data_IF_998416258004
#
_entry.id   IF_998416258004
#
_cell.length_a   1.000
_cell.length_b   1.000
_cell.length_c   1.000
_cell.angle_alpha   90.00
_cell.angle_beta   90.00
_cell.angle_gamma   90.00
#
_symmetry.space_group_name_H-M   'P 1'
#
loop_
_entity.id
_entity.type
_entity.pdbx_description
1 polymer ?
#
# COMPACT_ATOMS: atom_id res chain seq x y z
N UNK A 1 12.39 -12.01 -4.88
CA UNK A 1 12.00 -10.71 -4.15
C UNK A 1 11.21 -10.62 -3.22
N UNK A 2 11.49 -9.99 -2.00
CA UNK A 2 10.73 -9.48 -0.72
C UNK A 2 10.29 -8.46 -0.61
N UNK A 3 8.77 -7.84 -1.09
CA UNK A 3 8.04 -6.99 -0.78
C UNK A 3 7.07 -6.64 0.23
N UNK A 4 6.56 -5.72 0.72
CA UNK A 4 5.93 -5.04 1.44
C UNK A 4 5.16 -4.09 0.37
N UNK A 5 3.44 -4.62 0.11
CA UNK A 5 2.24 -4.04 -0.59
C UNK A 5 1.87 -2.98 -0.43
N UNK A 6 1.77 -2.56 1.01
CA UNK A 6 1.30 -1.47 1.36
C UNK A 6 2.23 -0.45 2.26
N UNK A 7 2.31 0.37 1.79
CA UNK A 7 3.23 1.60 2.65
C UNK A 7 3.17 2.89 2.15
N UNK A 8 3.23 4.32 3.31
CA UNK A 8 3.22 5.07 3.28
C UNK A 8 4.52 6.04 3.47
N UNK A 9 5.17 6.49 2.82
CA UNK A 9 6.42 7.21 2.78
C UNK A 9 6.64 8.63 3.09
N UNK A 10 4.79 9.16 3.53
CA UNK A 10 5.15 10.50 3.99
C UNK A 10 4.71 10.23 5.40
N UNK A 11 5.57 11.05 6.49
CA UNK A 11 5.21 11.56 7.83
C UNK A 11 4.00 11.72 8.26
N UNK A 12 3.27 12.64 7.36
CA UNK A 12 1.51 12.60 7.60
C UNK A 12 1.11 13.05 6.14
N UNK A 13 -0.18 13.25 6.24
CA UNK A 13 -1.10 13.25 4.71
C UNK A 13 -1.16 15.02 4.34
N UNK A 14 -1.21 15.71 5.36
CA UNK A 14 -0.93 17.14 5.41
C UNK A 14 0.69 17.83 5.36
N UNK A 15 1.55 16.77 5.35
CA UNK A 15 3.40 16.81 5.50
C UNK A 15 3.31 17.17 4.04
N UNK A 16 4.41 18.09 3.26
CA UNK A 16 4.76 17.71 2.07
C UNK A 16 5.94 16.68 1.96
N UNK A 17 6.00 16.65 0.80
CA UNK A 17 7.09 15.01 1.05
C UNK A 17 8.34 15.95 0.86
N UNK A 18 9.10 14.73 1.84
CA UNK A 18 10.32 14.93 2.33
C UNK A 18 11.79 13.96 1.45
N UNK A 19 12.38 14.19 0.41
CA UNK A 19 13.30 13.44 -0.27
C UNK A 19 14.41 12.36 0.79
N UNK A 20 14.67 13.31 1.85
CA UNK A 20 15.49 12.59 2.89
C UNK A 20 14.47 11.82 3.70
N UNK A 21 13.52 11.91 4.50
CA UNK A 21 12.78 10.95 5.10
C UNK A 21 12.34 9.56 4.33
N UNK A 22 11.88 9.75 3.17
CA UNK A 22 11.58 8.88 2.24
C UNK A 22 12.90 8.17 1.97
N UNK A 23 14.00 8.49 1.94
CA UNK A 23 15.63 8.30 2.09
C UNK A 23 15.25 7.40 3.45
N UNK A 24 15.12 7.58 4.40
CA UNK A 24 15.15 6.74 5.53
C UNK A 24 14.15 5.67 5.53
N UNK A 25 12.84 5.83 4.76
CA UNK A 25 11.95 4.98 4.64
C UNK A 25 12.63 3.57 3.71
N UNK A 26 13.41 3.98 2.92
CA UNK A 26 13.75 3.24 1.81
C UNK A 26 15.38 2.16 2.93
N UNK A 27 16.06 3.04 3.20
CA UNK A 27 17.02 2.63 3.89
C UNK A 27 16.53 0.89 5.27
N UNK A 28 15.66 1.28 5.66
CA UNK A 28 14.54 0.81 6.95
C UNK A 28 14.57 -0.04 6.20
N UNK A 29 13.78 -0.03 5.12
CA UNK A 29 12.96 -1.40 4.01
C UNK A 29 14.38 -2.12 3.81
N UNK A 30 14.97 -1.79 3.37
CA UNK A 30 16.77 -2.81 3.19
C UNK A 30 17.45 -3.49 4.45
N UNK A 31 17.57 -2.26 5.36
CA UNK A 31 17.57 -3.35 6.99
C UNK A 31 16.91 -4.69 7.33
N UNK A 32 15.45 -4.08 6.80
CA UNK A 32 14.70 -5.12 7.03
C UNK A 32 14.81 -6.70 6.34
N UNK A 33 15.43 -6.26 5.53
CA UNK A 33 15.51 -7.75 4.64
C UNK A 33 14.71 -7.34 3.21
N UNK A 34 13.69 -6.02 3.21
CA UNK A 34 13.19 -6.18 1.91
C UNK A 34 13.83 -5.65 0.68
N UNK A 35 13.56 -6.45 -0.51
CA UNK A 35 13.88 -5.82 -2.03
C UNK A 35 13.13 -4.87 -2.80
N UNK A 36 12.09 -5.01 -2.41
CA UNK A 36 10.85 -3.52 -2.52
C UNK A 36 10.03 -3.37 -1.81
N UNK A 37 9.45 -2.32 -2.33
CA UNK A 37 7.74 -1.69 -1.68
C UNK A 37 6.50 -1.05 -2.50
N UNK A 38 5.84 -1.22 -2.15
CA UNK A 38 4.77 -0.36 -3.00
C UNK A 38 4.44 0.63 -2.42
N UNK A 39 4.77 2.26 -3.00
CA UNK A 39 4.45 3.23 -2.29
C UNK A 39 2.53 3.66 -2.79
N UNK A 40 2.13 3.19 -1.78
CA UNK A 40 0.50 3.26 -1.87
C UNK A 40 0.24 4.74 -1.02
N UNK A 41 0.60 6.08 -1.34
CA UNK A 41 0.09 7.21 -0.75
C UNK A 41 -1.24 7.63 -0.55
N UNK A 42 -1.66 7.73 0.12
CA UNK A 42 -3.00 8.69 0.34
C UNK A 42 -3.63 9.06 -0.97
N UNK A 43 -4.09 9.02 -2.25
CA UNK A 43 -4.67 9.58 -2.83
C UNK A 43 -4.86 11.15 -2.68
N UNK A 44 -5.47 11.65 -1.76
CA UNK A 44 -5.89 12.97 -0.94
C UNK A 44 -4.52 13.96 -0.37
N UNK A 45 -3.85 13.21 -0.57
CA UNK A 45 -2.33 13.77 0.06
C UNK A 45 -2.18 14.64 -0.22
N UNK A 46 -1.45 16.00 0.68
CA UNK A 46 -1.18 17.49 0.32
C UNK A 46 -0.20 16.88 -1.18
N UNK A 47 -0.16 17.80 -2.07
CA UNK A 47 0.72 17.72 -2.94
C UNK A 47 1.35 16.10 -3.10
N UNK A 48 0.09 15.64 -3.42
CA UNK A 48 0.31 14.03 -3.69
C UNK A 48 1.42 14.38 -5.58
N UNK A 49 1.26 15.07 -6.67
CA UNK A 49 2.30 15.02 -7.95
C UNK A 49 3.63 15.64 -7.59
N UNK A 50 3.82 15.82 -6.04
CA UNK A 50 5.25 16.31 -5.97
C UNK A 50 5.90 15.12 -5.37
N UNK A 51 5.37 14.35 -5.34
CA UNK A 51 5.88 13.15 -4.70
C UNK A 51 6.59 12.21 -5.90
N UNK A 52 6.04 12.20 -7.29
CA UNK A 52 6.54 11.58 -7.98
C UNK A 52 7.67 12.54 -8.98
N UNK A 53 6.97 13.78 -9.04
CA UNK A 53 8.09 15.09 -9.16
C UNK A 53 9.53 14.60 -8.56
N UNK A 54 9.26 14.67 -7.66
CA UNK A 54 10.86 14.89 -6.63
C UNK A 54 11.45 13.38 -6.90
N UNK A 55 10.65 12.44 -6.74
CA UNK A 55 11.22 11.06 -7.12
C UNK A 55 12.28 10.75 -8.54
N UNK A 56 11.35 11.31 -9.74
CA UNK A 56 11.73 11.89 -11.10
C UNK A 56 13.35 12.75 -11.26
N UNK A 57 13.10 13.40 -10.21
CA UNK A 57 14.65 13.93 -10.12
C UNK A 57 15.93 13.41 -9.75
N UNK A 58 14.94 12.19 -8.51
CA UNK A 58 16.64 11.65 -7.92
C UNK A 58 16.85 10.41 -8.24
N UNK A 59 15.71 9.79 -9.01
CA UNK A 59 15.90 8.12 -9.31
C UNK A 59 15.73 8.02 -10.47
N UNK A 60 16.20 6.82 -10.97
CA UNK A 60 15.64 6.50 -12.77
C UNK A 60 14.63 5.50 -12.55
N UNK A 61 13.27 5.88 -13.21
CA UNK A 61 11.71 5.06 -13.29
C UNK A 61 12.08 4.43 -14.72
N UNK A 62 12.48 2.75 -13.71
CA UNK A 62 12.25 1.77 -14.98
C UNK A 62 11.21 1.13 -14.71
N UNK A 63 10.48 0.57 -15.80
CA UNK A 63 9.33 -0.52 -16.09
C UNK A 63 8.59 0.23 -15.24
N UNK A 64 8.07 -0.27 -14.11
CA UNK A 64 6.95 -0.06 -13.69
C UNK A 64 7.46 0.60 -11.85
N UNK A 65 8.76 0.73 -11.35
CA UNK A 65 8.96 1.09 -10.54
C UNK A 65 10.53 2.42 -10.40
N UNK A 66 10.56 2.79 -9.15
CA UNK A 66 11.99 3.80 -8.82
C UNK A 66 12.94 2.76 -8.22
N UNK A 67 13.89 2.85 -9.03
CA UNK A 67 15.15 2.11 -8.75
C UNK A 67 15.85 3.15 -7.53
N UNK A 68 15.68 2.89 -6.90
CA UNK A 68 16.10 3.41 -5.37
C UNK A 68 17.74 2.70 -4.65
N UNK A 69 18.70 2.76 -5.65
CA UNK A 69 20.13 2.38 -5.15
C UNK A 69 20.20 0.82 -5.19
N UNK A 70 19.17 -0.33 -5.79
CA UNK A 70 18.84 -1.22 -6.06
C UNK A 70 18.09 -1.76 -5.26
N UNK A 71 17.15 -0.77 -4.30
CA UNK A 71 15.94 -1.38 -4.18
C UNK A 71 14.68 -0.35 -5.27
N UNK A 72 13.73 -1.61 -5.15
CA UNK A 72 12.33 -1.35 -6.23
C UNK A 72 11.26 -0.61 -5.11
N UNK A 73 10.91 0.68 -5.75
CA UNK A 73 9.70 1.45 -5.52
C UNK A 73 8.73 1.76 -6.62
N UNK A 74 7.46 0.35 -6.55
CA UNK A 74 6.56 0.42 -7.32
C UNK A 74 5.87 1.37 -6.93
N UNK A 75 5.39 2.32 -7.92
CA UNK A 75 4.46 3.43 -7.60
C UNK A 75 2.82 2.86 -7.83
N UNK A 76 1.94 3.68 -6.86
CA UNK A 76 1.35 3.11 -6.12
C UNK A 76 -0.31 4.50 -5.19
N UNK A 77 -0.99 3.94 -5.06
CA UNK A 77 -1.52 5.31 -4.84
C UNK A 77 -2.89 4.45 -3.41
N UNK A 78 -2.82 4.81 -2.39
CA UNK A 78 -4.21 4.23 -1.39
C UNK A 78 -5.64 5.06 -1.72
N UNK A 79 -6.68 4.54 -2.27
CA UNK A 79 -7.74 5.49 -2.17
C UNK A 79 -9.12 5.24 -2.08
N UNK A 80 -9.50 6.10 -1.63
CA UNK A 80 -10.93 5.80 -0.54
C UNK A 80 -12.06 5.83 -1.64
N UNK A 81 -13.29 4.86 -1.51
CA UNK A 81 -14.09 4.90 -2.05
C UNK A 81 -15.45 5.20 -1.82
N UNK A 82 -16.27 5.61 -2.13
CA UNK A 82 -17.51 6.30 -1.78
C UNK A 82 -18.11 5.74 -0.54
N UNK A 83 -18.21 4.18 -1.28
CA UNK A 83 -19.46 3.24 -0.10
C UNK A 83 -18.30 2.46 0.98
N UNK A 84 -17.31 3.45 1.21
CA UNK A 84 -16.53 3.19 2.15
C UNK A 84 -15.35 2.20 1.82
N UNK A 85 -14.45 2.17 2.01
CA UNK A 85 -13.25 1.07 2.38
C UNK A 85 -12.11 1.64 1.29
N UNK A 86 -10.66 0.95 1.51
CA UNK A 86 -9.38 1.56 0.88
C UNK A 86 -8.91 0.44 -0.68
N UNK A 87 -8.51 1.30 -1.30
CA UNK A 87 -8.02 0.09 -2.42
C UNK A 87 -6.44 0.56 -2.84
N UNK A 88 -5.51 -0.17 -2.48
CA UNK A 88 -4.21 -0.06 -2.99
C UNK A 88 -4.11 -0.27 -4.59
N UNK A 89 -4.30 0.79 -5.44
CA UNK A 89 -3.87 0.82 -6.61
C UNK A 89 -2.42 0.80 -7.11
N UNK A 90 -1.71 0.01 -7.55
CA UNK A 90 -0.31 -0.57 -8.01
C UNK A 90 -0.28 -0.29 -9.56
N UNK A 91 1.05 0.25 -10.15
CA UNK A 91 0.80 0.19 -11.28
C UNK A 91 1.92 1.37 -12.47
N UNK A 92 1.84 1.68 -13.68
CA UNK A 92 2.69 2.26 -14.63
C UNK A 92 2.15 4.05 -13.82
N UNK A 93 3.33 4.23 -13.41
CA UNK A 93 3.78 6.18 -13.21
C UNK A 93 2.30 6.54 -14.22
N UNK A 94 2.70 6.88 -15.28
CA UNK A 94 2.43 7.67 -16.30
C UNK A 94 0.77 7.46 -16.36
N UNK A 95 0.08 6.34 -15.93
CA UNK A 95 -1.23 5.39 -15.66
C UNK A 95 -2.14 5.90 -14.50
N UNK A 96 -1.22 6.02 -13.59
CA UNK A 96 -1.46 6.13 -12.05
C UNK A 96 -1.91 7.83 -12.19
N UNK A 97 -0.91 8.19 -12.52
CA UNK A 97 -1.13 9.89 -12.42
C UNK A 97 -2.47 10.10 -13.76
N UNK A 98 -2.54 9.42 -14.39
CA UNK A 98 -3.81 9.82 -15.53
C UNK A 98 -4.89 9.56 -14.16
N UNK A 99 -4.57 8.26 -13.69
CA UNK A 99 -6.60 7.83 -12.82
C UNK A 99 -6.35 9.35 -11.56
N UNK A 100 -5.10 9.41 -11.06
CA UNK A 100 -5.07 10.43 -10.20
C UNK A 100 -5.58 11.81 -10.49
N UNK A 101 -5.51 12.38 -11.89
CA UNK A 101 -6.05 13.75 -12.82
C UNK A 101 -7.90 13.75 -12.57
N UNK A 102 -8.15 12.36 -13.18
CA UNK A 102 -9.26 12.34 -13.21
C UNK A 102 -9.88 11.97 -11.90
N UNK A 103 -9.21 11.73 -10.47
CA UNK A 103 -9.97 11.79 -9.31
C UNK A 103 -9.96 13.31 -8.64
N UNK A 104 -9.42 14.55 -9.47
CA UNK A 104 -9.24 15.52 -8.89
C UNK A 104 -10.38 16.35 -8.13
N UNK A 105 -11.15 15.90 -8.69
CA UNK A 105 -12.76 16.70 -8.39
C UNK A 105 -13.19 15.32 -6.63
N UNK A 106 -12.92 14.26 -6.94
CA UNK A 106 -13.14 13.35 -5.56
C UNK A 106 -12.28 12.73 -4.91
N UNK A 107 -11.66 13.97 -4.15
CA UNK A 107 -10.72 13.89 -3.07
C UNK A 107 -11.13 14.15 -1.95
N UNK A 108 -12.37 14.61 -1.35
CA UNK A 108 -13.70 14.89 -0.42
C UNK A 108 -14.39 13.80 -0.11
N UNK A 109 -14.56 13.53 1.20
CA UNK A 109 -15.08 12.37 1.56
C UNK A 109 -16.41 12.29 1.23
N UNK A 110 -16.61 13.53 1.10
CA UNK A 110 -18.09 13.66 0.86
C UNK A 110 -18.72 13.75 -1.14
N UNK A 111 -17.47 13.55 -1.81
CA UNK A 111 -17.24 12.98 -3.19
C UNK A 111 -16.50 11.85 -3.78
N UNK A 112 -16.00 11.21 -2.56
CA UNK A 112 -15.52 10.30 -3.19
C UNK A 112 -15.91 9.34 -4.71
N UNK A 113 -14.59 8.59 -4.74
CA UNK A 113 -15.36 7.90 -6.15
C UNK A 113 -16.13 6.67 -5.96
N UNK A 114 -16.99 6.26 -7.06
CA UNK A 114 -17.86 4.68 -6.75
C UNK A 114 -16.60 3.78 -7.02
N UNK A 115 -16.81 2.52 -5.75
CA UNK A 115 -16.06 1.57 -5.93
C UNK A 115 -15.97 0.67 -7.69
N UNK A 116 -16.95 1.09 -7.80
CA UNK A 116 -17.54 0.11 -9.38
C UNK A 116 -16.51 0.79 -10.64
N UNK A 117 -16.60 1.97 -10.41
CA UNK A 117 -16.45 3.10 -11.01
C UNK A 117 -14.63 2.89 -11.11
N UNK A 118 -14.18 2.84 -9.78
CA UNK A 118 -12.44 2.72 -9.62
C UNK A 118 -12.10 1.41 -9.77
N UNK A 119 -13.32 0.34 -10.19
CA UNK A 119 -12.31 -0.74 -10.76
C UNK A 119 -12.75 -0.83 -12.21
N UNK A 120 -13.68 -0.45 -12.49
CA UNK A 120 -13.18 0.28 -13.85
C UNK A 120 -11.99 0.86 -14.42
N UNK A 121 -11.42 1.91 -13.39
CA UNK A 121 -10.37 2.73 -14.34
C UNK A 121 -9.44 1.61 -14.31
N UNK A 122 -9.20 1.03 -13.07
CA UNK A 122 -7.87 0.12 -12.41
C UNK A 122 -7.90 -0.77 -13.63
N UNK A 123 -9.03 -1.74 -14.14
CA UNK A 123 -8.52 -2.82 -15.00
C UNK A 123 -8.17 -1.86 -16.26
N UNK A 124 -9.05 -0.87 -16.90
CA UNK A 124 -8.70 -0.32 -18.21
C UNK A 124 -7.21 0.26 -18.12
N UNK A 125 -6.62 0.52 -16.99
CA UNK A 125 -4.92 0.28 -17.03
C UNK A 125 -4.34 -0.18 -16.78
N UNK A 126 -5.03 -1.18 -16.49
CA UNK A 126 -4.17 -2.57 -16.00
C UNK A 126 -3.41 -2.40 -14.46
N UNK A 127 -3.73 -1.90 -13.75
CA UNK A 127 -3.55 -1.72 -12.41
C UNK A 127 -3.27 -3.19 -11.41
N UNK A 128 -2.52 -3.18 -10.70
CA UNK A 128 -2.81 -4.24 -9.59
C UNK A 128 -3.63 -3.42 -8.88
N UNK A 129 -4.94 -4.27 -8.12
CA UNK A 129 -5.66 -3.72 -7.06
C UNK A 129 -6.03 -4.65 -5.79
N UNK A 130 -5.88 -3.71 -4.64
CA UNK A 130 -5.74 -4.51 -3.63
C UNK A 130 -6.79 -4.08 -2.48
N UNK A 131 -7.89 -5.18 -2.05
CA UNK A 131 -8.53 -4.96 -1.19
C UNK A 131 -7.71 -4.41 0.00
N UNK A 132 -7.84 -2.87 0.75
CA UNK A 132 -7.12 -2.71 1.45
C UNK A 132 -7.63 -2.91 2.94
N UNK A 133 -7.31 -3.42 3.66
CA UNK A 133 -6.96 -3.73 5.18
C UNK A 133 -9.14 -4.56 5.32
N UNK A 134 -9.49 -5.25 4.61
CA UNK A 134 -10.90 -5.09 4.10
C UNK A 134 -11.95 -5.80 5.73
N UNK A 135 -11.05 -6.13 6.55
CA UNK A 135 -12.19 -5.84 7.79
C UNK A 135 -12.42 -5.03 9.12
N UNK A 136 -11.33 -4.06 8.62
CA UNK A 136 -11.18 -2.74 9.51
C UNK A 136 -12.70 -1.99 9.90
N UNK A 137 -13.17 -1.89 10.97
CA UNK A 137 -14.41 -2.01 11.37
C UNK A 137 -14.87 -0.33 11.00
N UNK A 138 -13.56 0.87 10.63
CA UNK A 138 -13.73 2.11 10.13
C UNK A 138 -13.67 2.23 9.04
N UNK A 139 -13.56 1.26 8.02
CA UNK A 139 -13.54 1.27 6.51
C UNK A 139 -14.03 0.06 6.23
N UNK A 140 -15.18 -0.58 6.56
CA UNK A 140 -15.75 -2.51 6.17
C UNK A 140 -15.72 -3.01 4.69
N UNK A 141 -14.65 -2.75 3.99
CA UNK A 141 -14.86 -3.38 2.59
C UNK A 141 -15.31 -4.46 2.51
N UNK A 142 -15.34 -5.93 3.71
CA UNK A 142 -16.18 -6.58 3.31
C UNK A 142 -17.73 -6.01 3.43
N UNK A 143 -17.91 -5.54 3.11
CA UNK A 143 -19.76 -5.09 2.78
C UNK A 143 -19.91 -4.93 2.60
N UNK A 144 -19.15 -4.69 0.69
CA UNK A 144 -19.80 -4.24 -0.42
C UNK A 144 -20.00 -5.80 -1.37
N UNK A 145 -20.59 -5.72 -2.69
CA UNK A 145 -21.05 -6.71 -3.25
C UNK A 145 -20.04 -7.83 -3.27
N UNK A 146 -20.41 -9.25 -3.02
CA UNK A 146 -19.04 -9.77 -3.43
C UNK A 146 -19.09 -10.27 -5.18
N UNK A 147 -19.62 -9.51 -6.04
CA UNK A 147 -19.56 -9.73 -7.29
C UNK A 147 -18.53 -8.45 -7.45
N UNK A 148 -18.44 -6.98 -7.05
CA UNK A 148 -17.43 -6.15 -7.03
C UNK A 148 -16.23 -6.69 -6.49
N UNK A 149 -16.41 -7.13 -5.20
CA UNK A 149 -14.73 -7.45 -4.60
C UNK A 149 -14.15 -8.57 -5.20
N UNK A 150 -14.83 -9.71 -6.04
CA UNK A 150 -14.06 -10.69 -6.67
C UNK A 150 -13.36 -9.98 -8.09
N UNK A 151 -13.43 -8.39 -8.34
CA UNK A 151 -12.47 -7.60 -9.54
C UNK A 151 -11.54 -7.29 -9.15
N UNK A 152 -11.25 -7.54 -7.70
CA UNK A 152 -10.15 -7.05 -6.87
C UNK A 152 -8.70 -8.12 -6.80
N UNK A 153 -7.82 -7.87 -7.30
CA UNK A 153 -6.78 -8.98 -6.89
C UNK A 153 -5.86 -10.04 -6.25
N UNK A 154 -6.51 -9.31 -5.00
CA UNK A 154 -6.04 -9.27 -3.99
C UNK A 154 -6.57 -9.10 -2.58
N UNK A 155 -6.58 -9.33 -1.45
CA UNK A 155 -6.56 -8.45 0.05
C UNK A 155 -5.90 -8.36 0.70
N UNK A 156 -5.87 -7.27 1.49
CA UNK A 156 -4.40 -6.78 2.10
C UNK A 156 -4.74 -6.86 3.68
N UNK A 157 -3.58 -8.07 4.41
CA UNK A 157 -3.47 -8.22 5.63
C UNK A 157 -2.62 -7.46 5.98
N UNK A 158 -2.58 -6.27 7.13
CA UNK A 158 -1.67 -5.41 6.82
C UNK A 158 -1.52 -5.23 8.96
N UNK A 159 0.00 -4.88 9.22
CA UNK A 159 0.63 -5.05 10.32
C UNK A 159 0.21 -4.36 11.24
N UNK A 160 -0.44 -2.83 11.17
CA UNK A 160 -1.43 -2.34 11.85
C UNK A 160 -2.40 -2.74 12.38
N UNK A 161 -2.91 -3.28 11.39
CA UNK A 161 -4.78 -3.96 12.18
C UNK A 161 -4.73 -5.52 13.05
N UNK A 162 -2.80 -6.35 12.49
CA UNK A 162 -2.35 -7.61 13.40
C UNK A 162 -2.37 -6.62 14.42
N UNK A 163 -1.60 -5.61 14.86
CA UNK A 163 -1.44 -5.04 16.00
C UNK A 163 -2.68 -4.78 16.82
N UNK A 164 -3.44 -4.26 16.54
CA UNK A 164 -4.59 -3.50 17.07
C UNK A 164 -5.58 -4.41 17.34
N UNK A 165 -5.92 -5.80 16.39
CA UNK A 165 -6.84 -6.61 16.81
C UNK A 165 -6.22 -8.30 17.00
N UNK A 166 -5.27 -8.46 16.76
CA UNK A 166 -4.00 -9.55 17.33
C UNK A 166 -3.78 -10.71 16.02
N UNK A 167 -2.44 -10.95 15.93
CA UNK A 167 -1.41 -11.37 14.84
C UNK A 167 -2.99 -12.71 14.40
N UNK A 168 -3.50 -13.36 15.45
CA UNK A 168 -3.78 -14.75 14.90
C UNK A 168 -5.55 -14.62 14.57
N UNK A 169 -6.17 -13.66 14.90
CA UNK A 169 -7.15 -13.27 14.87
C UNK A 169 -7.57 -12.99 13.48
N UNK A 170 -6.31 -11.88 12.77
CA UNK A 170 -6.50 -11.25 11.94
C UNK A 170 -6.31 -11.99 10.58
N UNK A 171 -5.15 -12.63 10.88
CA UNK A 171 -4.53 -13.79 9.98
C UNK A 171 -5.81 -14.76 9.78
N UNK A 172 -6.71 -15.07 10.09
CA UNK A 172 -7.41 -16.29 10.25
C UNK A 172 -8.49 -15.43 9.84
N UNK A 173 -9.33 -14.03 10.44
CA UNK A 173 -10.46 -13.61 9.85
C UNK A 173 -9.93 -13.61 8.20
N UNK A 174 -9.11 -12.63 8.03
CA UNK A 174 -9.00 -12.18 6.75
C UNK A 174 -8.76 -13.27 5.49
N UNK A 175 -8.20 -14.29 5.80
CA UNK A 175 -7.74 -15.53 5.32
C UNK A 175 -9.55 -15.56 4.57
N UNK A 176 -10.33 -16.49 5.79
CA UNK A 176 -11.76 -17.08 5.75
C UNK A 176 -12.32 -16.15 4.61
N UNK A 177 -12.00 -14.64 5.29
CA UNK A 177 -12.96 -13.83 4.25
C UNK A 177 -12.56 -14.31 2.37
N UNK A 178 -11.65 -13.75 2.33
CA UNK A 178 -10.39 -14.13 1.41
C UNK A 178 -10.86 -15.30 0.53
N UNK A 179 -11.14 -16.35 1.32
CA UNK A 179 -11.30 -17.88 0.70
C UNK A 179 -12.78 -18.38 0.07
N UNK A 180 -13.82 -16.88 0.78
CA UNK A 180 -15.26 -17.43 0.51
C UNK A 180 -15.16 -16.37 -0.94
N UNK A 181 -14.48 -15.46 -0.99
CA UNK A 181 -14.40 -14.01 -2.38
C UNK A 181 -13.22 -14.73 -3.55
N UNK A 182 -12.70 -15.83 -2.96
CA UNK A 182 -12.11 -16.62 -4.10
C UNK A 182 -10.46 -15.83 -4.19
N UNK A 183 -10.06 -14.89 -3.42
CA UNK A 183 -8.93 -14.10 -3.81
C UNK A 183 -7.78 -14.83 -3.12
N UNK A 184 -6.44 -14.07 -3.55
CA UNK A 184 -5.32 -14.01 -2.57
C UNK A 184 -5.10 -13.31 -1.97
N UNK A 185 -4.58 -13.83 -0.50
CA UNK A 185 -4.21 -12.36 0.58
C UNK A 185 -2.67 -11.97 0.49
N UNK A 186 -2.68 -10.86 0.22
CA UNK A 186 -1.01 -10.45 0.33
C UNK A 186 -1.04 -9.66 1.61
N UNK A 187 0.58 -9.22 2.02
CA UNK A 187 0.72 -8.59 3.25
C UNK A 187 1.43 -7.15 2.98
N UNK A 188 1.04 -6.05 3.66
CA UNK A 188 1.45 -4.79 3.72
C UNK A 188 1.56 -4.24 5.33
N UNK A 189 2.28 -3.10 4.98
CA UNK A 189 2.54 -2.85 6.72
C UNK A 189 1.43 -1.92 7.40
N UNK A 190 1.12 -0.80 5.73
CA UNK A 190 0.22 0.48 6.31
C UNK A 190 0.99 0.99 7.04
N UNK A 191 2.83 1.22 6.97
CA UNK A 191 3.59 2.26 7.63
C UNK A 191 3.19 3.09 7.18
N UNK A 192 3.58 4.07 8.34
CA UNK A 192 3.83 5.88 8.32
C UNK A 192 5.22 6.15 8.90
N UNK A 193 6.16 5.15 9.25
CA UNK A 193 7.00 5.69 10.04
C UNK A 193 8.18 4.38 9.66
N UNK A 194 9.48 4.77 9.16
CA UNK A 194 10.67 4.16 9.05
C UNK A 194 10.84 2.67 9.67
N UNK A 195 10.46 3.06 11.12
CA UNK A 195 10.48 1.47 12.17
C UNK A 195 9.60 0.52 12.13
N UNK A 196 8.15 1.32 11.18
CA UNK A 196 6.99 0.05 11.07
C UNK A 196 7.64 -0.80 9.26
N UNK A 197 8.63 -0.31 8.51
CA UNK A 197 8.45 -1.44 8.00
C UNK A 197 9.40 -2.33 7.89
N UNK A 198 8.76 -3.17 6.97
CA UNK A 198 9.19 -4.89 7.24
C UNK A 198 8.70 -5.56 8.62
N UNK A 199 7.67 -5.03 9.50
CA UNK A 199 6.91 -5.65 10.35
C UNK A 199 5.97 -6.82 9.50
N UNK A 200 5.57 -6.54 8.80
CA UNK A 200 5.15 -7.99 7.33
C UNK A 200 5.77 -7.66 5.99
N UNK A 201 6.15 -9.14 5.19
CA UNK A 201 6.42 -9.44 4.29
C UNK A 201 6.05 -10.42 3.41
N UNK A 202 5.87 -9.96 1.75
CA UNK A 202 5.85 -11.10 1.26
C UNK A 202 7.40 -11.76 0.34
N UNK A 203 7.58 -13.13 0.43
CA UNK A 203 8.52 -13.56 -0.23
C UNK A 203 8.14 -14.37 -1.60
N UNK A 204 8.49 -13.94 -2.70
CA UNK A 204 8.08 -14.38 -3.68
C UNK A 204 9.77 -15.10 -4.48
N UNK A 205 9.93 -16.21 -5.12
CA UNK A 205 10.90 -17.12 -5.57
C UNK A 205 11.34 -16.44 -6.98
N UNK A 206 10.60 -15.50 -7.71
CA UNK A 206 11.20 -14.87 -8.77
C UNK A 206 11.64 -13.43 -7.96
N UNK A 207 11.95 -12.32 -9.27
CA UNK A 207 12.44 -11.29 -9.44
C UNK A 207 11.58 -10.66 -9.93
N UNK A 208 10.99 -9.37 -10.10
CA UNK A 208 9.71 -8.97 -11.00
C UNK A 208 10.07 -7.56 -11.59
N UNK A 209 9.82 -6.74 -12.22
CA UNK A 209 9.98 -5.48 -12.57
C UNK A 209 8.62 -4.77 -13.15
N UNK A 210 7.61 -5.60 -13.20
CA UNK A 210 6.21 -4.93 -13.76
C UNK A 210 5.22 -5.11 -12.86
N UNK A 211 4.18 -4.58 -12.80
CA UNK A 211 3.25 -4.85 -12.07
C UNK A 211 2.15 -5.80 -12.61
N UNK A 212 2.33 -5.94 -13.95
CA UNK A 212 1.68 -7.34 -14.83
C UNK A 212 2.71 -8.51 -14.28
N UNK A 213 3.52 -8.62 -13.99
CA UNK A 213 4.06 -9.92 -13.76
C UNK A 213 3.87 -9.94 -11.96
N UNK A 214 3.79 -9.03 -10.93
CA UNK A 214 3.67 -8.76 -9.76
C UNK A 214 2.11 -9.51 -9.86
N UNK A 215 1.08 -8.87 -10.25
CA UNK A 215 -0.44 -9.18 -10.73
C UNK A 215 -0.54 -10.90 -11.20
N UNK A 216 0.41 -11.27 -12.43
CA UNK A 216 0.41 -12.95 -12.33
C UNK A 216 1.02 -13.69 -11.03
N UNK A 217 2.02 -13.30 -10.24
CA UNK A 217 2.83 -14.04 -9.30
C UNK A 217 1.60 -14.34 -8.13
N UNK A 218 1.07 -13.33 -7.92
CA UNK A 218 -0.26 -13.11 -6.79
C UNK A 218 -1.31 -13.68 -6.76
N UNK A 219 -1.79 -14.00 -8.51
CA UNK A 219 -3.00 -14.89 -9.14
C UNK A 219 -2.41 -16.23 -8.80
N UNK A 220 -1.32 -16.62 -8.57
CA UNK A 220 -0.52 -18.33 -8.92
C UNK A 220 -0.24 -18.58 -7.42
N UNK A 221 -0.56 -17.49 -6.46
CA UNK A 221 -0.58 -18.25 -5.12
C UNK A 221 1.00 -18.46 -4.44
N UNK A 222 2.17 -18.12 -5.56
CA UNK A 222 3.50 -18.64 -5.15
C UNK A 222 4.11 -17.86 -4.87
N UNK A 223 4.23 -17.24 -2.99
CA UNK A 223 4.76 -16.46 -2.42
C UNK A 223 4.24 -17.36 -1.25
N UNK A 224 5.25 -16.64 -0.17
CA UNK A 224 4.74 -16.73 1.66
C UNK A 224 5.11 -15.50 2.07
N UNK A 225 3.94 -15.48 3.01
CA UNK A 225 4.33 -14.16 3.84
C UNK A 225 4.87 -14.35 5.13
N UNK A 226 5.56 -13.50 5.38
CA UNK A 226 6.30 -13.12 7.00
C UNK A 226 5.76 -12.20 7.76
N UNK A 227 5.53 -12.43 9.15
CA UNK A 227 5.19 -11.80 10.71
C UNK A 227 6.37 -11.66 10.99
N UNK A 228 6.97 -10.15 10.92
CA UNK A 228 8.07 -10.31 12.55
C UNK A 228 7.78 -10.56 13.70
N UNK A 229 8.77 -11.19 14.45
CA UNK A 229 8.30 -11.85 15.78
C UNK A 229 7.88 -10.85 16.49
N UNK A 230 8.78 -8.99 16.69
CA UNK A 230 8.64 -7.72 17.42
C UNK A 230 7.37 -6.86 16.55
N UNK A 231 6.67 -7.19 16.13
CA UNK A 231 5.61 -6.65 14.87
C UNK A 231 5.06 -5.31 16.10
N UNK A 232 4.45 -5.75 17.64
CA UNK A 232 3.91 -4.68 18.13
C UNK A 232 4.95 -3.66 18.58
N UNK A 233 5.99 -4.49 18.52
CA UNK A 233 7.48 -3.27 18.99
C UNK A 233 7.33 -2.45 18.28
N UNK A 234 7.90 -2.53 16.79
CA UNK A 234 8.28 -1.55 15.79
C UNK A 234 6.69 -0.79 15.82
N UNK A 235 5.80 -1.23 15.97
CA UNK A 235 4.30 -0.61 15.71
C UNK A 235 4.24 0.23 16.65
N UNK A 236 4.27 0.11 17.61
CA UNK A 236 4.03 0.60 18.76
C UNK A 236 5.39 1.93 18.68
N UNK A 237 6.67 1.34 18.74
CA UNK A 237 7.43 2.15 18.53
C UNK A 237 7.53 3.64 17.52
N UNK A 238 6.99 2.89 16.19
CA UNK A 238 6.94 3.90 15.11
C UNK A 238 5.53 5.19 15.40
N UNK A 239 4.45 4.82 16.36
CA UNK A 239 3.33 5.53 17.00
C UNK A 239 3.99 6.54 17.88
N UNK A 240 4.97 6.14 18.33
CA UNK A 240 5.40 7.32 19.55
C UNK A 240 6.22 8.22 19.01
N UNK A 241 7.54 7.87 18.40
CA UNK A 241 8.36 8.65 17.18
C UNK A 241 7.55 9.44 16.42
N UNK A 242 6.98 9.32 15.88
CA UNK A 242 5.84 9.94 14.90
C UNK A 242 5.23 11.14 15.78
N UNK A 243 4.77 10.31 16.83
CA UNK A 243 3.88 11.70 17.81
C UNK A 243 4.50 12.75 18.19
N UNK A 244 5.59 12.20 18.76
CA UNK A 244 7.05 12.95 18.79
C UNK A 244 7.85 14.20 17.32
N UNK A 245 7.58 13.61 16.39
CA UNK A 245 7.88 14.25 15.16
C UNK A 245 6.67 15.51 14.60
N UNK A 246 5.59 15.17 14.86
CA UNK A 246 4.72 15.87 14.46
C UNK A 246 4.20 16.86 15.78
N UNK A 247 4.25 16.79 16.99
CA UNK A 247 4.66 17.80 18.23
C UNK A 247 5.78 18.97 17.42
N UNK A 248 6.71 18.49 16.90
CA UNK A 248 7.77 19.38 16.71
C UNK A 248 7.35 20.21 15.64
N UNK A 249 6.63 19.44 14.77
CA UNK A 249 6.38 20.14 13.37
C UNK A 249 5.14 21.35 13.70
N UNK A 250 4.57 21.11 14.82
CA UNK A 250 3.54 22.30 14.94
C UNK A 250 2.00 21.45 14.42
N UNK A 251 2.02 20.13 13.93
CA UNK A 251 1.09 19.46 13.84
C UNK A 251 0.49 18.69 14.08
#
# INVERSE_FOLDING_TARGET
MKIDFHTHVKLAKRVDFDIKFFNEVILNAQESGLNALAMTEHFNTKNFYEIYEQLDQHYPYVDDYYNVNGFKVFTGMEIDVKEVGHILCIGNKTKLLTIRRLLDGHTDKDNFVLFEELLQLGELHNLLLIGGHPLRPSTPLHHHDPSLLRRLDAFDLNGKDMHEHGIDRMRKDVKAFAEIIGLPVVYGSDSHHPIHIGAVQNTFEGEFNTVAELKKAIAERNYTSYISPVLHTKINAAKIVKKKMKEALTI
#
